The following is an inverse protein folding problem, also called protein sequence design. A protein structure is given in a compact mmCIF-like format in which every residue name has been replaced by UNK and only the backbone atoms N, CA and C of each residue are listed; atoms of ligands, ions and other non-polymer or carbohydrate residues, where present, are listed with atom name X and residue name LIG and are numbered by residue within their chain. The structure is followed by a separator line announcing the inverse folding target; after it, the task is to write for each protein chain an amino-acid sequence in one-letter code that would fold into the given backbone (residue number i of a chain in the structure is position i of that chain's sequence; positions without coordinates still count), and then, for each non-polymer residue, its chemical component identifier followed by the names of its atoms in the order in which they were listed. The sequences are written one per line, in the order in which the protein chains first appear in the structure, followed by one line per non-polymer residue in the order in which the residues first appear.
data_IF_587646787615
#
_entry.id   IF_587646787615
#
_cell.length_a   1.000
_cell.length_b   1.000
_cell.length_c   1.000
_cell.angle_alpha   90.00
_cell.angle_beta   90.00
_cell.angle_gamma   90.00
#
_symmetry.space_group_name_H-M   'P 1'
#
loop_
_entity.id
_entity.type
_entity.pdbx_description
1 polymer ?
#
# COMPACT_ATOMS: atom_id res chain seq x y z
N UNK A 1 -16.71 21.84 -13.89
CA UNK A 1 -15.19 21.55 -13.52
C UNK A 1 -15.37 20.54 -12.77
N UNK A 2 -15.38 19.11 -13.22
CA UNK A 2 -14.90 17.40 -12.75
C UNK A 2 -13.19 17.29 -12.72
N UNK A 3 -12.94 17.67 -11.31
CA UNK A 3 -11.46 17.05 -11.18
C UNK A 3 -11.69 15.42 -11.96
N UNK A 4 -10.33 14.94 -12.65
CA UNK A 4 -10.55 13.67 -13.51
C UNK A 4 -10.66 12.83 -12.45
N UNK A 5 -12.49 12.41 -12.39
CA UNK A 5 -13.27 11.69 -11.82
C UNK A 5 -13.52 10.20 -11.95
N UNK A 6 -13.24 10.45 -13.49
CA UNK A 6 -13.35 8.83 -14.14
C UNK A 6 -11.56 8.36 -14.49
N UNK A 7 -11.03 8.05 -13.07
CA UNK A 7 -10.10 6.74 -13.22
C UNK A 7 -10.98 5.45 -13.04
N UNK A 8 -9.61 4.44 -13.50
CA UNK A 8 -10.40 2.99 -12.88
C UNK A 8 -10.71 2.77 -11.58
N UNK A 9 -9.66 3.66 -10.81
CA UNK A 9 -9.71 3.18 -9.07
C UNK A 9 -10.89 4.27 -8.57
N UNK A 10 -11.72 4.91 -9.36
CA UNK A 10 -12.79 5.56 -8.67
C UNK A 10 -14.41 5.39 -9.32
N UNK A 11 -14.55 3.75 -10.24
CA UNK A 11 -15.58 3.16 -10.82
C UNK A 11 -16.66 3.02 -9.94
N UNK A 12 -16.07 2.46 -8.50
CA UNK A 12 -17.25 2.36 -7.73
C UNK A 12 -18.01 3.06 -7.02
N UNK A 13 -17.63 4.87 -7.70
CA UNK A 13 -18.34 5.79 -7.40
C UNK A 13 -19.29 6.73 -8.39
N UNK A 14 -19.36 5.61 -9.86
CA UNK A 14 -20.09 6.51 -10.58
C UNK A 14 -20.92 6.89 -10.55
N UNK A 15 -22.26 6.04 -9.91
CA UNK A 15 -23.63 6.42 -9.88
C UNK A 15 -23.81 7.26 -8.98
N UNK A 16 -22.97 7.72 -7.74
CA UNK A 16 -23.43 8.99 -6.82
C UNK A 16 -22.74 10.04 -7.61
N UNK A 17 -21.88 10.15 -8.74
CA UNK A 17 -20.93 11.13 -9.50
C UNK A 17 -22.30 11.09 -10.92
N UNK A 18 -22.65 10.72 -11.29
CA UNK A 18 -24.00 10.64 -12.41
C UNK A 18 -25.09 11.56 -11.38
N UNK A 19 -25.69 11.23 -10.58
CA UNK A 19 -26.37 11.83 -9.63
C UNK A 19 -25.84 13.38 -9.21
N UNK A 20 -24.49 13.34 -9.37
CA UNK A 20 -24.59 15.14 -9.34
C UNK A 20 -24.36 15.73 -10.22
N UNK A 21 -23.61 14.91 -11.43
CA UNK A 21 -23.76 15.63 -12.75
C UNK A 21 -25.73 15.65 -12.93
N UNK A 22 -26.46 15.38 -12.74
CA UNK A 22 -27.61 14.83 -12.95
C UNK A 22 -28.34 16.53 -11.83
N UNK A 23 -27.98 16.88 -10.80
CA UNK A 23 -27.92 18.08 -10.28
C UNK A 23 -27.38 19.30 -10.64
N UNK A 24 -26.50 18.63 -11.01
CA UNK A 24 -25.58 19.85 -12.55
C UNK A 24 -26.68 20.65 -13.36
N UNK A 25 -27.21 19.18 -14.00
CA UNK A 25 -28.04 19.58 -14.79
C UNK A 25 -29.31 20.43 -14.50
N UNK A 26 -29.77 20.63 -13.75
CA UNK A 26 -31.00 21.21 -12.68
C UNK A 26 -30.82 22.94 -13.07
N UNK A 27 -29.46 23.23 -13.24
CA UNK A 27 -29.47 24.66 -13.71
C UNK A 27 -28.21 25.55 -12.94
N UNK A 28 -27.75 26.13 -13.43
CA UNK A 28 -26.08 26.92 -13.01
C UNK A 28 -26.94 27.69 -11.70
N UNK A 29 -27.87 28.18 -11.31
CA UNK A 29 -28.17 29.06 -10.25
C UNK A 29 -28.68 27.85 -8.98
N UNK A 30 -29.34 26.77 -9.22
CA UNK A 30 -29.25 26.14 -8.09
C UNK A 30 -28.23 25.58 -7.51
N UNK A 31 -26.79 25.08 -8.58
CA UNK A 31 -25.57 24.85 -8.20
C UNK A 31 -24.78 25.70 -7.40
N UNK A 32 -24.74 26.92 -7.98
CA UNK A 32 -24.16 28.40 -7.34
C UNK A 32 -25.16 28.42 -5.76
N UNK A 33 -26.04 28.48 -5.71
CA UNK A 33 -26.68 28.27 -4.44
C UNK A 33 -26.59 27.44 -3.15
N UNK A 34 -25.97 26.14 -4.05
CA UNK A 34 -25.41 25.36 -3.01
C UNK A 34 -26.57 24.20 -2.71
N UNK A 35 -27.54 23.82 -4.00
CA UNK A 35 -28.69 22.96 -3.75
C UNK A 35 -28.15 21.58 -4.34
N UNK A 36 -26.81 21.33 -4.57
CA UNK A 36 -26.11 20.28 -4.90
C UNK A 36 -25.09 20.09 -3.54
N UNK A 37 -25.20 20.29 -2.60
CA UNK A 37 -24.50 19.51 -1.19
C UNK A 37 -24.38 18.49 -0.58
N UNK A 38 -25.70 17.98 -0.51
CA UNK A 38 -25.82 16.85 -0.10
C UNK A 38 -25.41 15.48 -1.06
N UNK A 39 -26.08 15.58 -2.47
CA UNK A 39 -25.06 15.00 -3.13
C UNK A 39 -23.34 14.83 -3.31
N UNK A 40 -23.23 15.87 -3.78
CA UNK A 40 -21.54 16.04 -3.50
C UNK A 40 -20.90 15.92 -1.90
N UNK A 41 -21.58 15.42 -0.55
CA UNK A 41 -20.72 14.90 0.38
C UNK A 41 -21.10 13.60 0.27
N UNK A 42 -21.83 12.70 -0.55
CA UNK A 42 -21.76 11.89 -1.01
C UNK A 42 -20.83 11.54 -1.78
N UNK A 43 -20.41 12.01 -2.99
CA UNK A 43 -19.24 11.75 -3.89
C UNK A 43 -18.19 11.75 -3.17
N UNK A 44 -18.03 13.09 -2.33
CA UNK A 44 -16.43 13.31 -1.20
C UNK A 44 -16.92 11.69 -0.03
N UNK A 45 -17.54 11.40 0.10
CA UNK A 45 -17.69 10.02 1.40
C UNK A 45 -16.88 8.39 0.17
N UNK A 46 -17.19 8.81 -1.00
CA UNK A 46 -17.20 7.26 -1.81
C UNK A 46 -16.00 7.34 -2.17
N UNK A 47 -15.07 9.01 -2.62
CA UNK A 47 -14.06 8.70 -3.23
C UNK A 47 -13.24 8.49 -1.87
N UNK A 48 -13.44 9.68 -0.37
CA UNK A 48 -12.34 9.78 0.71
C UNK A 48 -11.97 7.75 0.67
N UNK A 49 -13.23 6.79 1.03
CA UNK A 49 -13.34 5.73 0.85
C UNK A 49 -12.36 4.78 0.01
N UNK A 50 -12.73 5.32 -1.44
CA UNK A 50 -11.68 4.94 -2.29
C UNK A 50 -10.42 5.21 -1.88
N UNK A 51 -9.65 6.19 -1.45
CA UNK A 51 -8.30 6.81 -1.37
C UNK A 51 -7.98 6.03 -0.26
N UNK A 52 -8.86 5.65 1.40
CA UNK A 52 -8.43 4.92 2.18
C UNK A 52 -8.13 3.51 1.64
N UNK A 53 -9.17 2.80 1.00
CA UNK A 53 -8.46 1.61 0.46
C UNK A 53 -7.56 1.17 -0.45
N UNK A 54 -7.49 1.94 -0.86
CA UNK A 54 -5.78 2.12 -1.81
C UNK A 54 -4.60 2.74 -0.75
N UNK A 55 -4.64 3.41 0.04
CA UNK A 55 -3.43 3.32 1.21
C UNK A 55 -3.47 2.61 1.78
N UNK A 56 -4.57 1.92 2.28
CA UNK A 56 -4.29 0.31 2.99
C UNK A 56 -3.74 -0.55 2.09
N UNK A 57 -3.92 -1.13 0.87
CA UNK A 57 -3.46 -1.60 -0.01
C UNK A 57 -2.02 -1.58 -0.18
N UNK A 58 -1.64 -0.09 -0.35
CA UNK A 58 -0.18 0.15 -0.50
C UNK A 58 0.69 -0.18 0.77
N UNK A 59 -0.18 0.28 1.86
CA UNK A 59 0.68 -0.06 3.44
C UNK A 59 0.87 -1.73 3.11
N UNK A 60 -0.28 -2.51 3.11
CA UNK A 60 -0.46 -4.11 3.43
C UNK A 60 0.82 -4.81 2.63
N UNK A 61 0.58 -4.11 1.22
CA UNK A 61 1.93 -4.80 0.20
C UNK A 61 3.41 -4.12 0.61
N UNK A 62 3.72 -3.06 1.19
CA UNK A 62 4.94 -2.23 1.34
C UNK A 62 5.24 -3.11 2.77
N UNK A 63 4.43 -3.68 3.77
CA UNK A 63 4.65 -4.52 4.94
C UNK A 63 4.67 -5.74 4.31
N UNK A 64 4.32 -6.49 3.55
CA UNK A 64 4.85 -7.34 2.90
C UNK A 64 6.10 -7.96 2.58
N UNK A 65 6.37 -6.79 1.50
CA UNK A 65 7.44 -6.65 1.20
C UNK A 65 8.61 -6.42 1.88
N UNK A 66 8.49 -5.62 2.69
CA UNK A 66 9.27 -5.63 3.35
C UNK A 66 9.92 -6.81 4.73
N UNK A 67 8.82 -7.76 4.93
CA UNK A 67 9.29 -8.61 5.63
C UNK A 67 9.63 -9.96 5.15
N UNK A 68 9.60 -9.76 3.68
CA UNK A 68 9.96 -11.22 2.52
C UNK A 68 12.05 -10.42 2.91
N UNK A 69 11.63 -9.15 2.55
CA UNK A 69 13.09 -8.77 2.53
C UNK A 69 14.33 -9.31 3.94
N UNK A 70 13.18 -8.61 4.97
CA UNK A 70 14.19 -8.89 6.13
C UNK A 70 13.96 -10.56 6.33
N UNK A 71 13.49 -11.04 5.91
CA UNK A 71 13.42 -12.86 5.80
C UNK A 71 14.58 -13.19 5.45
N UNK A 72 14.94 -12.52 4.15
CA UNK A 72 15.88 -12.68 2.93
C UNK A 72 17.16 -12.44 3.77
N UNK A 73 17.09 -11.55 4.31
CA UNK A 73 18.59 -10.78 4.57
C UNK A 73 18.71 -11.17 6.07
N UNK A 74 17.86 -12.11 6.92
CA UNK A 74 18.15 -13.01 8.60
C UNK A 74 18.63 -14.42 8.02
N UNK A 75 18.04 -15.09 6.51
CA UNK A 75 18.36 -15.90 6.33
C UNK A 75 19.67 -16.08 5.58
N UNK A 76 19.94 -15.20 4.64
CA UNK A 76 21.26 -14.92 4.27
C UNK A 76 22.71 -14.65 5.37
N UNK A 77 22.20 -13.85 6.46
CA UNK A 77 23.19 -13.39 7.76
C UNK A 77 23.07 -15.08 8.43
N UNK A 78 22.40 -15.95 8.56
CA UNK A 78 22.68 -17.15 9.46
C UNK A 78 23.29 -18.13 8.62
N UNK A 79 23.10 -17.80 7.69
CA UNK A 79 23.99 -18.89 6.33
C UNK A 79 25.72 -18.45 6.67
N UNK A 80 25.88 -17.16 6.22
CA UNK A 80 27.12 -16.25 6.72
C UNK A 80 27.33 -16.67 7.93
N UNK A 81 27.08 -17.06 9.12
CA UNK A 81 26.91 -17.45 10.51
C UNK A 81 27.44 -18.76 10.59
N UNK A 82 26.99 -19.72 10.27
CA UNK A 82 27.24 -21.26 9.74
C UNK A 82 28.10 -21.54 9.15
N UNK A 83 28.26 -21.05 7.63
CA UNK A 83 29.54 -20.93 7.22
C UNK A 83 30.68 -20.71 7.70
N UNK A 84 30.64 -19.48 8.40
CA UNK A 84 31.75 -18.97 9.33
C UNK A 84 31.94 -19.81 10.42
N UNK A 85 31.20 -20.46 11.52
CA UNK A 85 31.05 -21.70 12.19
C UNK A 85 31.39 -23.09 12.12
N UNK A 86 31.56 -23.32 10.52
CA UNK A 86 31.80 -24.62 10.30
C UNK A 86 33.56 -24.23 9.93
N UNK A 87 33.73 -22.63 9.16
CA UNK A 87 35.24 -22.44 9.15
C UNK A 87 35.96 -22.69 10.46
N UNK A 88 35.29 -22.14 11.17
CA UNK A 88 36.19 -22.43 12.41
C UNK A 88 36.40 -23.36 13.23
N UNK A 89 35.63 -23.95 12.87
CA UNK A 89 35.00 -25.83 13.61
C UNK A 89 36.32 -26.30 13.05
N UNK A 90 36.29 -26.12 11.60
CA UNK A 90 37.52 -27.06 10.73
C UNK A 90 39.15 -26.61 10.93
N UNK A 91 39.04 -24.97 11.78
CA UNK A 91 40.46 -24.74 11.84
C UNK A 91 40.82 -25.13 13.32
N UNK A 92 39.63 -25.19 14.35
CA UNK A 92 39.56 -26.00 15.72
C UNK A 92 39.85 -27.27 15.66
N UNK A 93 39.77 -27.95 15.10
CA UNK A 93 40.63 -29.39 14.85
C UNK A 93 41.62 -29.77 14.25
N UNK A 94 42.26 -28.76 14.13
CA UNK A 94 43.47 -29.08 13.50
C UNK A 94 44.69 -28.59 14.24
N UNK A 95 44.50 -28.36 15.52
CA UNK A 95 45.79 -27.96 16.52
C UNK A 95 46.21 -28.94 17.24
N UNK A 96 45.58 -30.09 17.50
CA UNK A 96 46.09 -31.13 18.94
C UNK A 96 47.09 -32.42 18.10
N UNK A 97 48.51 -31.91 17.82
CA UNK A 97 49.44 -32.69 17.61
C UNK A 97 50.65 -32.39 17.94
N UNK A 98 51.32 -31.54 19.20
CA UNK A 98 52.88 -31.22 18.94
C UNK A 98 52.69 -30.95 20.40
N UNK A 99 53.59 -32.47 20.89
CA UNK A 99 53.79 -31.97 22.25
C UNK A 99 55.20 -33.83 22.33
N UNK A 100 55.81 -33.64 21.80
CA UNK A 100 57.54 -34.19 22.33
C UNK A 100 58.63 -33.98 21.55
#
# INVERSE_FOLDING_TARGET
MHSHLHTPYNANCEEIMTALDECHARGFIHKALGGCNDVKRDVNKCLAAERYARAKRNRDEAKEKRKKIERIWAEEKALAETGSISSLASASSGSSSAEK
#
